data_IF_197327068627
#
_entry.id   IF_197327068627
#
_cell.length_a   1.000
_cell.length_b   1.000
_cell.length_c   1.000
_cell.angle_alpha   90.00
_cell.angle_beta   90.00
_cell.angle_gamma   90.00
#
_symmetry.space_group_name_H-M   'P 1'
#
loop_
_entity.id
_entity.type
_entity.pdbx_description
1 polymer ?
#
# COMPACT_ATOMS: atom_id res chain seq x y z
N UNK A 1 7.20 -6.29 -21.71
CA UNK A 1 8.58 -5.33 -21.46
C UNK A 1 9.51 -5.82 -22.10
N UNK A 2 9.91 -6.11 -22.54
CA UNK A 2 11.21 -6.21 -23.91
C UNK A 2 10.70 -5.44 -25.53
N UNK A 3 10.27 -4.06 -24.98
CA UNK A 3 9.83 -3.10 -25.85
C UNK A 3 11.09 -1.88 -26.05
N UNK A 4 12.52 -2.27 -25.75
CA UNK A 4 13.83 -1.69 -26.05
C UNK A 4 13.56 -0.60 -27.01
N UNK A 5 12.79 -0.38 -28.18
CA UNK A 5 12.57 0.94 -29.32
C UNK A 5 11.64 2.02 -28.34
N UNK A 6 10.72 1.58 -27.71
CA UNK A 6 10.00 2.49 -27.05
C UNK A 6 10.32 2.83 -25.80
N UNK A 7 11.38 1.80 -24.81
CA UNK A 7 12.04 2.55 -23.98
C UNK A 7 13.06 3.64 -23.99
N UNK A 8 13.87 2.64 -25.11
CA UNK A 8 14.86 4.75 -25.86
C UNK A 8 13.91 5.87 -26.31
N UNK A 9 12.54 5.76 -27.00
CA UNK A 9 12.00 6.95 -27.17
C UNK A 9 11.71 7.82 -25.91
N UNK A 10 10.98 6.98 -24.95
CA UNK A 10 10.54 7.23 -23.82
C UNK A 10 12.15 7.83 -23.12
N UNK A 11 13.05 7.64 -22.88
CA UNK A 11 14.27 8.18 -22.18
C UNK A 11 14.65 9.43 -23.10
N UNK A 12 14.58 9.40 -24.78
CA UNK A 12 15.05 10.99 -25.59
C UNK A 12 13.72 11.76 -25.18
N UNK A 13 12.22 11.58 -24.69
CA UNK A 13 11.93 12.74 -25.01
C UNK A 13 11.20 13.07 -23.64
N UNK A 14 10.71 14.45 -24.09
CA UNK A 14 10.45 15.29 -22.15
C UNK A 14 9.72 15.00 -21.44
N UNK A 15 9.40 13.37 -21.29
CA UNK A 15 8.31 12.96 -20.32
C UNK A 15 9.17 13.04 -19.10
N UNK A 16 8.61 13.07 -18.39
CA UNK A 16 9.52 13.18 -16.71
C UNK A 16 9.23 11.54 -15.87
N UNK A 17 8.07 11.63 -15.98
CA UNK A 17 7.61 10.36 -15.19
C UNK A 17 6.59 9.08 -16.13
N UNK A 18 6.75 8.22 -15.91
CA UNK A 18 5.91 6.93 -16.63
C UNK A 18 5.16 6.06 -15.64
N UNK A 19 3.82 5.55 -16.30
CA UNK A 19 3.31 4.35 -15.49
C UNK A 19 3.25 3.38 -15.89
N UNK A 20 4.32 2.18 -15.26
CA UNK A 20 4.02 0.92 -16.15
C UNK A 20 3.43 0.11 -15.15
N UNK A 21 2.63 -1.04 -16.04
CA UNK A 21 2.12 -2.09 -15.26
C UNK A 21 3.08 -3.28 -15.21
N UNK A 22 3.40 -3.92 -14.27
CA UNK A 22 3.90 -4.63 -14.02
C UNK A 22 3.22 -5.70 -13.69
N UNK A 23 1.79 -6.63 -13.86
CA UNK A 23 0.97 -7.38 -13.39
C UNK A 23 1.77 -8.41 -14.03
N UNK A 24 1.77 -9.42 -14.30
CA UNK A 24 1.96 -10.87 -14.94
C UNK A 24 3.45 -10.45 -15.14
N UNK A 25 4.47 -10.06 -14.92
CA UNK A 25 5.63 -10.10 -15.12
C UNK A 25 6.53 -10.45 -13.91
N UNK A 26 7.61 -11.24 -14.49
CA UNK A 26 8.77 -11.66 -13.02
C UNK A 26 9.25 -10.84 -12.99
N UNK A 27 10.28 -10.57 -12.05
CA UNK A 27 11.15 -9.55 -11.37
C UNK A 27 12.20 -9.47 -12.32
N UNK A 28 13.19 -10.26 -13.14
CA UNK A 28 13.96 -9.90 -14.09
C UNK A 28 13.43 -9.36 -14.81
N UNK A 29 12.33 -9.20 -15.26
CA UNK A 29 11.71 -8.13 -16.22
C UNK A 29 11.69 -6.68 -15.96
N UNK A 30 11.14 -6.73 -14.56
CA UNK A 30 10.75 -5.71 -13.91
C UNK A 30 12.31 -4.92 -13.37
N UNK A 31 12.78 -5.87 -13.21
CA UNK A 31 14.23 -5.13 -12.84
C UNK A 31 15.28 -4.54 -13.91
N UNK A 32 15.08 -5.34 -15.35
CA UNK A 32 15.73 -4.88 -16.83
C UNK A 32 14.79 -3.47 -17.30
N UNK A 33 13.33 -3.75 -17.10
CA UNK A 33 12.95 -2.42 -17.44
C UNK A 33 12.82 -1.43 -16.79
N UNK A 34 12.90 -1.22 -15.20
CA UNK A 34 13.25 -0.09 -14.34
C UNK A 34 14.74 0.28 -14.86
N UNK A 35 15.61 -0.51 -14.96
CA UNK A 35 17.36 -0.37 -15.67
C UNK A 35 17.20 0.41 -17.06
N UNK A 36 16.21 0.21 -18.21
CA UNK A 36 16.09 0.71 -19.50
C UNK A 36 15.46 1.99 -18.86
N UNK A 37 14.61 2.63 -18.26
CA UNK A 37 14.09 3.61 -17.88
C UNK A 37 14.26 4.59 -16.86
N UNK A 38 15.80 4.32 -16.25
CA UNK A 38 16.42 4.85 -15.14
C UNK A 38 16.43 6.06 -15.10
N UNK A 39 16.20 6.92 -16.07
CA UNK A 39 16.62 8.75 -15.97
C UNK A 39 14.70 9.26 -15.56
N UNK A 40 13.69 7.79 -15.83
CA UNK A 40 12.24 8.29 -15.33
C UNK A 40 11.91 8.26 -13.96
N UNK A 41 11.13 9.15 -13.80
CA UNK A 41 10.15 8.87 -12.36
C UNK A 41 9.23 7.87 -12.67
N UNK A 42 9.50 6.39 -12.02
CA UNK A 42 8.54 5.24 -12.41
C UNK A 42 7.57 5.47 -11.49
N UNK A 43 6.33 4.89 -11.87
CA UNK A 43 5.22 4.31 -11.54
C UNK A 43 4.93 2.75 -11.32
N UNK A 44 5.87 2.04 -10.80
CA UNK A 44 4.94 0.74 -10.79
C UNK A 44 3.96 -0.04 -10.62
N UNK A 45 2.49 -0.14 -11.28
CA UNK A 45 1.32 -0.21 -11.36
C UNK A 45 1.08 -1.58 -11.37
N UNK A 46 1.20 -2.31 -9.40
CA UNK A 46 1.20 -3.72 -9.62
C UNK A 46 -0.35 -3.91 -9.78
N UNK A 47 -1.27 -4.98 -10.32
CA UNK A 47 -2.38 -5.44 -10.48
C UNK A 47 -2.10 -7.11 -10.62
N UNK A 48 -3.18 -7.77 -10.45
CA UNK A 48 -2.63 -8.92 -10.84
C UNK A 48 -4.09 -8.97 -12.28
N UNK A 49 -3.47 -10.19 -13.56
CA UNK A 49 -3.76 -9.90 -14.48
C UNK A 49 -4.78 -11.03 -15.17
N UNK A 50 -6.40 -11.26 -14.06
CA UNK A 50 -7.22 -11.76 -14.42
C UNK A 50 -8.42 -11.05 -14.28
N UNK A 51 -9.59 -10.64 -14.77
CA UNK A 51 -10.96 -9.90 -14.80
C UNK A 51 -11.73 -10.72 -15.09
N UNK A 52 -12.85 -10.66 -14.02
CA UNK A 52 -12.56 -9.92 -12.47
C UNK A 52 -11.43 -10.71 -11.69
N UNK A 53 -10.71 -9.71 -10.94
CA UNK A 53 -9.87 -10.92 -9.61
C UNK A 53 -10.14 -11.07 -8.89
N UNK A 54 -10.57 -11.89 -7.59
CA UNK A 54 -10.87 -12.51 -6.94
C UNK A 54 -9.90 -12.39 -5.73
N UNK A 55 -10.25 -11.69 -4.41
CA UNK A 55 -9.27 -10.83 -3.05
C UNK A 55 -8.57 -11.96 -2.91
N UNK A 56 -8.57 -13.74 -3.00
CA UNK A 56 -7.55 -14.67 -2.87
C UNK A 56 -6.83 -14.47 -3.83
N UNK A 57 -6.59 -14.12 -4.73
CA UNK A 57 -5.38 -14.07 -6.09
C UNK A 57 -4.79 -12.99 -5.75
N UNK A 58 -4.92 -11.30 -5.08
CA UNK A 58 -4.45 -10.38 -4.99
C UNK A 58 -3.05 -10.34 -5.04
N UNK A 59 -2.96 -11.18 -4.36
CA UNK A 59 -1.02 -11.29 -3.47
C UNK A 59 -0.42 -9.68 -3.02
N UNK A 60 -1.03 -8.92 -2.75
CA UNK A 60 -1.00 -7.69 -2.32
C UNK A 60 1.02 -7.43 -1.72
N UNK A 61 0.90 -8.38 -1.35
CA UNK A 61 2.51 -8.34 -0.47
C UNK A 61 3.40 -8.37 -1.55
N UNK A 62 3.24 -8.18 -2.93
CA UNK A 62 4.49 -8.46 -4.05
C UNK A 62 4.78 -6.83 -4.27
N UNK A 63 3.80 -6.07 -3.40
CA UNK A 63 3.93 -4.40 -3.35
C UNK A 63 4.88 -3.99 -2.15
N UNK A 64 4.87 -4.86 -1.50
CA UNK A 64 6.15 -4.82 -0.19
C UNK A 64 7.07 -5.16 -0.78
N UNK A 65 7.30 -5.81 -1.19
CA UNK A 65 8.49 -7.14 -1.07
C UNK A 65 8.97 -6.43 -2.57
N UNK A 66 8.58 -5.54 -3.19
CA UNK A 66 8.96 -4.97 -4.44
C UNK A 66 9.64 -3.83 -4.03
N UNK A 67 9.07 -3.00 -3.19
CA UNK A 67 9.57 -1.35 -2.39
C UNK A 67 10.93 -2.10 -1.31
N UNK A 68 11.11 -3.16 -0.68
CA UNK A 68 11.94 -3.55 0.00
C UNK A 68 13.37 -3.93 -1.03
N UNK A 69 12.78 -4.23 -2.25
CA UNK A 69 13.95 -4.44 -3.13
C UNK A 69 14.49 -3.46 -4.03
N UNK A 70 13.41 -2.82 -4.28
CA UNK A 70 13.66 -1.73 -5.10
C UNK A 70 13.88 -0.19 -4.16
N UNK A 71 15.02 -0.01 -3.89
CA UNK A 71 15.00 0.84 -2.46
C UNK A 71 15.78 2.55 -3.36
N UNK A 72 14.74 2.93 -4.54
CA UNK A 72 14.93 3.97 -5.15
C UNK A 72 13.86 4.80 -5.28
N UNK A 73 14.53 6.27 -4.76
CA UNK A 73 13.55 7.32 -4.70
C UNK A 73 13.20 7.41 -5.77
N UNK A 74 13.64 7.15 -7.28
CA UNK A 74 12.32 7.49 -8.36
C UNK A 74 11.73 6.71 -8.51
N UNK A 75 11.27 5.44 -7.98
CA UNK A 75 10.26 4.74 -8.21
C UNK A 75 9.21 4.94 -7.07
N UNK A 76 7.70 4.78 -7.75
CA UNK A 76 6.84 5.05 -6.90
C UNK A 76 5.95 3.73 -6.95
N UNK A 77 4.96 2.91 -5.97
CA UNK A 77 4.62 1.94 -6.18
C UNK A 77 2.72 2.67 -6.14
N UNK A 78 2.30 1.33 -7.05
CA UNK A 78 0.98 2.36 -7.21
C UNK A 78 -0.05 0.33 -7.24
N UNK A 79 -1.24 0.22 -7.16
CA UNK A 79 -1.94 -0.74 -7.34
C UNK A 79 -3.44 -0.76 -8.69
N UNK A 80 -3.43 -1.42 -9.30
CA UNK A 80 -4.23 -1.66 -10.19
C UNK A 80 -5.42 -2.84 -9.97
N UNK A 81 -6.49 -1.93 -9.12
CA UNK A 81 -7.62 -2.99 -8.74
C UNK A 81 -8.63 -3.86 -9.89
N UNK A 82 -8.75 -4.75 -9.76
CA UNK A 82 -9.01 -5.63 -10.76
C UNK A 82 -10.23 -6.63 -10.42
N UNK A 83 -10.44 -6.33 -9.25
CA UNK A 83 -11.67 -6.80 -8.14
C UNK A 83 -13.26 -6.52 -8.81
N UNK A 84 -13.94 -7.74 -8.52
CA UNK A 84 -15.64 -7.03 -9.24
C UNK A 84 -15.71 -6.00 -8.81
N UNK A 85 -17.14 -5.60 -9.46
CA UNK A 85 -17.50 -4.31 -9.39
C UNK A 85 -18.05 -3.81 -7.82
N UNK A 86 -18.04 -4.69 -7.08
CA UNK A 86 -18.19 -4.26 -5.75
C UNK A 86 -17.57 -3.32 -4.54
N UNK A 87 -17.98 -2.43 -4.48
CA UNK A 87 -17.58 -1.48 -3.73
C UNK A 87 -16.81 -1.98 -2.36
N UNK A 88 -17.44 -2.71 -1.40
CA UNK A 88 -16.51 -3.26 -0.31
C UNK A 88 -15.48 -4.09 -0.63
N UNK A 89 -15.31 -4.73 -1.64
CA UNK A 89 -13.96 -5.45 -1.79
C UNK A 89 -12.78 -4.77 -2.86
N UNK A 90 -13.42 -3.42 -3.48
CA UNK A 90 -12.38 -3.12 -3.83
C UNK A 90 -12.35 -1.73 -2.81
N UNK A 91 -12.43 -1.19 -1.69
CA UNK A 91 -12.65 -0.86 -0.62
C UNK A 91 -11.21 -1.49 0.30
N UNK A 92 -11.68 -2.80 0.64
CA UNK A 92 -10.56 -3.49 1.14
C UNK A 92 -9.44 -3.96 0.72
N UNK A 93 -9.35 -4.26 -0.80
CA UNK A 93 -8.13 -4.42 -1.50
C UNK A 93 -7.54 -3.07 -1.41
N UNK A 94 -7.83 -1.93 -2.20
CA UNK A 94 -7.24 -0.47 -2.39
C UNK A 94 -6.76 -0.87 -1.03
N UNK A 95 -7.82 -0.41 0.15
CA UNK A 95 -7.30 0.55 1.77
C UNK A 95 -5.67 -0.81 1.95
N UNK A 96 -5.89 -2.29 1.79
CA UNK A 96 -5.28 -2.88 1.86
C UNK A 96 -3.64 -2.93 1.37
N UNK A 97 -3.89 -2.63 -0.05
CA UNK A 97 -2.59 -2.27 -1.18
C UNK A 97 -1.82 -1.15 -0.48
N UNK A 98 -2.88 -0.02 0.00
CA UNK A 98 -1.82 1.47 0.92
C UNK A 98 -1.07 0.57 1.40
N UNK A 99 -2.11 0.21 2.82
CA UNK A 99 -0.86 -0.27 3.59
C UNK A 99 0.76 -1.60 3.02
N UNK A 100 0.53 -1.85 2.17
CA UNK A 100 1.62 -2.49 1.41
C UNK A 100 2.82 -1.76 0.81
N UNK A 101 1.56 -0.49 0.78
CA UNK A 101 2.91 0.60 0.34
C UNK A 101 2.56 0.92 -1.25
N UNK A 102 1.47 1.03 -1.63
CA UNK A 102 0.84 1.99 -3.21
C UNK A 102 0.82 3.24 -2.65
N UNK A 103 1.00 3.95 -3.57
CA UNK A 103 0.39 5.25 -2.83
C UNK A 103 -0.36 5.64 -4.02
N UNK A 104 -0.64 5.26 -5.21
CA UNK A 104 -1.40 5.40 -6.36
C UNK A 104 -2.07 4.25 -6.51
N UNK A 105 -3.52 4.16 -6.63
CA UNK A 105 -4.20 3.45 -6.84
C UNK A 105 -4.94 3.54 -8.48
N UNK A 106 -5.00 2.84 -9.32
CA UNK A 106 -5.80 2.65 -10.48
C UNK A 106 -7.23 1.93 -10.52
N UNK A 107 -8.56 1.87 -10.12
CA UNK A 107 -9.42 1.38 -10.48
C UNK A 107 -10.30 1.54 -12.16
N UNK A 108 -11.08 0.42 -12.49
CA UNK A 108 -11.95 0.62 -13.76
C UNK A 108 -13.33 1.71 -13.02
N UNK A 109 -13.66 2.53 -14.26
CA UNK A 109 -14.40 2.93 -13.79
C UNK A 109 -15.77 3.62 -15.10
N UNK A 110 -16.69 3.27 -14.50
CA UNK A 110 -18.02 3.35 -15.96
C UNK A 110 -18.98 4.64 -15.45
N UNK A 111 -18.84 5.54 -16.00
CA UNK A 111 -20.20 6.21 -15.50
C UNK A 111 -21.59 6.19 -16.22
N UNK A 112 -21.97 5.22 -16.69
CA UNK A 112 -22.92 4.83 -17.52
C UNK A 112 -23.09 3.51 -17.37
N UNK A 113 -23.62 3.06 -15.81
CA UNK A 113 -23.92 1.62 -15.94
C UNK A 113 -25.15 0.85 -16.07
N UNK A 114 -26.43 1.80 -16.72
CA UNK A 114 -27.16 1.32 -16.89
C UNK A 114 -27.06 0.83 -18.64
N UNK A 115 -26.39 1.43 -19.48
CA UNK A 115 -25.56 0.79 -20.47
C UNK A 115 -25.09 -0.62 -20.46
N UNK A 116 -26.24 -1.64 -21.11
CA UNK A 116 -25.29 -3.14 -21.12
C UNK A 116 -24.14 -3.10 -21.98
N UNK A 117 -22.85 -3.28 -21.34
CA UNK A 117 -21.80 -3.44 -22.07
C UNK A 117 -21.03 -4.66 -21.59
N UNK A 118 -20.12 -5.23 -22.83
CA UNK A 118 -19.71 -6.80 -22.85
C UNK A 118 -18.96 -6.69 -21.66
N UNK A 119 -18.39 -7.97 -21.65
CA UNK A 119 -17.49 -8.51 -20.63
C UNK A 119 -16.73 -7.65 -20.14
N UNK A 120 -15.95 -6.90 -20.26
CA UNK A 120 -14.92 -6.64 -20.00
C UNK A 120 -15.06 -5.38 -19.21
N UNK A 121 -16.41 -5.08 -18.54
CA UNK A 121 -16.71 -4.26 -17.57
C UNK A 121 -17.35 -4.56 -16.29
N UNK A 122 -16.82 -5.64 -16.49
CA UNK A 122 -16.91 -6.81 -14.88
C UNK A 122 -16.31 -6.39 -13.34
N UNK A 123 -15.24 -5.24 -13.72
CA UNK A 123 -14.49 -5.06 -12.93
C UNK A 123 -14.50 -3.03 -12.70
N UNK A 124 -15.31 -2.80 -13.42
CA UNK A 124 -15.74 -1.41 -13.21
C UNK A 124 -16.61 -0.73 -12.28
N UNK A 125 -16.58 0.57 -11.21
CA UNK A 125 -17.53 0.78 -10.68
C UNK A 125 -17.88 1.92 -11.06
N UNK A 126 -19.17 2.56 -10.49
CA UNK A 126 -19.86 3.78 -10.99
C UNK A 126 -19.58 4.91 -9.94
N UNK A 127 -20.51 6.05 -10.93
CA UNK A 127 -19.85 7.71 -9.88
C UNK A 127 -19.20 7.56 -8.55
N UNK A 128 -20.59 6.85 -7.87
CA UNK A 128 -21.71 6.92 -6.27
C UNK A 128 -20.18 6.38 -5.49
N UNK A 129 -20.17 4.70 -6.31
CA UNK A 129 -18.78 3.60 -5.85
C UNK A 129 -17.55 4.39 -5.86
N UNK A 130 -17.40 5.26 -6.95
CA UNK A 130 -15.95 5.50 -7.54
C UNK A 130 -15.92 7.06 -6.11
N UNK A 131 -16.74 7.69 -5.81
CA UNK A 131 -16.71 8.72 -4.99
C UNK A 131 -16.28 8.42 -3.28
N UNK A 132 -17.39 6.88 -3.11
CA UNK A 132 -17.25 6.34 -1.36
C UNK A 132 -16.38 5.69 -1.32
N UNK A 133 -15.11 5.39 -2.53
CA UNK A 133 -14.08 4.45 -2.67
C UNK A 133 -13.01 5.76 -2.14
N UNK A 134 -12.76 6.84 -2.60
CA UNK A 134 -12.39 8.01 -2.63
C UNK A 134 -11.76 8.51 -1.39
N UNK A 135 -13.67 8.69 -0.73
CA UNK A 135 -13.92 9.21 0.70
C UNK A 135 -12.94 8.10 1.73
N UNK A 136 -13.11 6.71 1.29
CA UNK A 136 -12.51 5.67 2.30
C UNK A 136 -11.61 5.54 2.54
N UNK A 137 -10.64 5.70 1.21
CA UNK A 137 -9.31 6.23 1.14
C UNK A 137 -8.79 6.77 2.09
N UNK A 138 -9.53 8.43 1.89
CA UNK A 138 -8.78 9.29 2.61
C UNK A 138 -9.12 8.99 3.57
N UNK A 139 -10.07 8.16 4.53
CA UNK A 139 -10.19 8.16 6.25
C UNK A 139 -8.93 6.98 6.31
N UNK A 140 -9.04 5.86 5.81
CA UNK A 140 -7.76 4.52 5.52
C UNK A 140 -6.79 5.49 5.97
N UNK A 141 -6.15 6.22 5.17
CA UNK A 141 -4.67 6.51 4.52
C UNK A 141 -3.96 7.15 6.11
N UNK A 142 -4.08 7.61 6.57
CA UNK A 142 -3.93 7.85 8.00
C UNK A 142 -3.76 7.00 9.29
N UNK A 143 -4.63 6.11 9.15
CA UNK A 143 -4.18 4.76 9.76
C UNK A 143 -3.60 3.90 10.05
N UNK A 144 -2.57 4.14 9.25
CA UNK A 144 -1.58 3.16 8.64
C UNK A 144 -0.43 4.10 9.39
N UNK A 145 -0.37 5.36 9.83
CA UNK A 145 0.48 6.11 10.57
C UNK A 145 1.98 6.46 10.15
N UNK A 146 2.89 6.87 10.92
CA UNK A 146 4.16 6.54 11.02
C UNK A 146 5.08 5.34 11.40
N UNK A 147 6.23 4.88 10.76
CA UNK A 147 6.98 4.03 10.55
C UNK A 147 7.50 3.69 12.31
N UNK A 148 6.96 4.14 12.85
CA UNK A 148 7.76 4.03 14.89
C UNK A 148 7.58 2.99 15.19
N UNK A 149 7.76 2.79 16.43
CA UNK A 149 7.64 1.55 17.15
C UNK A 149 7.65 1.67 18.88
N UNK A 150 8.33 3.22 18.86
CA UNK A 150 7.93 4.22 20.28
C UNK A 150 6.86 4.79 20.62
N UNK A 151 6.21 4.24 21.85
CA UNK A 151 5.40 5.64 22.32
C UNK A 151 5.41 6.83 22.08
N UNK A 152 4.27 7.69 21.51
CA UNK A 152 4.12 8.88 21.25
C UNK A 152 3.72 9.48 22.42
N UNK A 153 3.37 11.08 22.41
CA UNK A 153 3.47 11.87 23.57
C UNK A 153 2.08 11.68 24.42
N UNK A 154 0.82 10.80 23.71
CA UNK A 154 0.19 10.82 24.08
C UNK A 154 -0.16 9.70 24.96
N UNK A 155 0.31 8.33 24.06
CA UNK A 155 0.37 6.94 25.09
C UNK A 155 1.54 7.09 25.74
N UNK A 156 2.42 8.10 25.77
CA UNK A 156 3.33 8.10 27.08
C UNK A 156 2.60 8.86 28.13
N UNK A 157 1.72 9.74 27.94
CA UNK A 157 0.68 10.73 28.97
C UNK A 157 -0.19 9.17 29.74
N UNK A 158 -0.95 8.59 28.84
CA UNK A 158 -1.89 7.49 29.15
C UNK A 158 -0.75 6.14 29.97
N UNK A 159 0.03 5.77 29.57
CA UNK A 159 0.99 4.91 30.63
C UNK A 159 1.00 5.40 31.74
N UNK A 160 1.46 6.74 32.23
CA UNK A 160 2.27 7.04 33.15
C UNK A 160 0.70 7.09 34.35
N UNK A 161 -0.48 7.60 33.62
CA UNK A 161 -2.09 7.50 34.87
C UNK A 161 -1.99 5.84 34.94
N UNK A 162 -1.87 5.04 34.47
CA UNK A 162 -1.92 3.48 34.10
C UNK A 162 -1.37 2.79 34.59
N UNK A 163 0.01 2.58 34.57
CA UNK A 163 1.12 2.06 34.82
C UNK A 163 1.19 1.44 36.02
N UNK A 164 0.97 0.21 36.35
CA UNK A 164 1.40 -0.12 37.76
C UNK A 164 2.96 -0.35 38.01
N UNK A 165 3.42 0.36 39.24
CA UNK A 165 4.84 0.10 39.75
C UNK A 165 4.87 -0.88 41.29
N UNK A 166 6.00 -1.11 41.43
CA UNK A 166 5.74 -1.84 42.38
C UNK A 166 6.54 -0.86 43.47
N UNK A 167 5.93 -1.00 44.91
CA UNK A 167 5.99 -0.12 45.90
C UNK A 167 6.46 -1.40 46.79
N UNK A 168 7.65 -0.94 47.90
CA UNK A 168 8.02 -1.43 49.29
C UNK A 168 6.58 -1.22 49.98
N UNK A 169 6.26 -2.47 50.69
CA UNK A 169 5.35 -2.44 51.73
C UNK A 169 6.01 -1.35 52.79
N UNK A 170 6.89 -1.06 53.38
CA UNK A 170 7.68 -0.04 54.62
C UNK A 170 8.82 0.68 54.31
N UNK A 171 9.67 0.72 55.01
CA UNK A 171 10.68 1.69 55.10
C UNK A 171 11.37 0.19 55.13
N UNK A 172 12.70 0.77 53.56
CA UNK A 172 13.62 -0.28 53.06
C UNK A 172 14.98 0.32 53.83
N UNK A 173 16.21 -0.40 54.46
CA UNK A 173 17.08 -0.02 54.64
C UNK A 173 18.59 0.04 53.68
N UNK A 174 18.85 0.84 53.25
CA UNK A 174 20.03 1.11 52.11
C UNK A 174 20.43 -0.14 52.25
N UNK A 175 20.89 -0.85 51.04
CA UNK A 175 21.53 -2.21 50.64
C UNK A 175 20.53 -3.15 50.59
N UNK A 176 19.01 -3.02 51.28
CA UNK A 176 17.87 -4.01 51.52
C UNK A 176 17.88 -4.84 50.07
N UNK A 177 17.75 -5.98 50.04
CA UNK A 177 17.42 -6.97 48.65
C UNK A 177 15.80 -6.88 48.45
N UNK A 178 15.31 -6.41 47.37
CA UNK A 178 13.99 -6.45 46.79
C UNK A 178 13.71 -8.17 47.07
N UNK A 179 12.73 -7.87 47.54
CA UNK A 179 11.37 -9.73 47.44
C UNK A 179 10.53 -9.43 47.59
N UNK A 180 9.78 -10.36 47.25
CA UNK A 180 7.97 -10.64 47.15
C UNK A 180 7.42 -10.37 48.79
N UNK A 181 8.13 -10.17 49.67
CA UNK A 181 7.69 -9.85 50.97
C UNK A 181 7.57 -8.59 51.38
N UNK A 182 8.69 -7.81 50.31
CA UNK A 182 8.91 -6.38 50.69
C UNK A 182 8.56 -5.10 49.59
N UNK A 183 7.93 -5.70 48.96
CA UNK A 183 7.35 -5.44 47.37
C UNK A 183 5.99 -5.34 47.29
#
# INVERSE_FOLDING_TARGET
>A
MYNYPLHKKINLSKIKQVIVSVGGCTNEEIFTMIKNLNQKKIILMYGYQIYPTTSRNLRLLKIKKLKEKLKNKNIVFGYADHSPNGLLETVYNCSSSIAMGATIIEKHYDPNPEIKKKDEDTSAIDTNSFNELIYTINICKPNIGKNIIWLDKDESKYRKSVSRSFFSKGDLKKDSKFTFDNI
#
